data_IF_720029686803
#
_entry.id   IF_720029686803
#
_cell.length_a   1.000
_cell.length_b   1.000
_cell.length_c   1.000
_cell.angle_alpha   90.00
_cell.angle_beta   90.00
_cell.angle_gamma   90.00
#
_symmetry.space_group_name_H-M   'P 1'
#
loop_
_entity.id
_entity.type
_entity.pdbx_description
1 polymer ?
#
# COMPACT_ATOMS: atom_id res chain seq x y z
N UNK A 1 13.97 -45.10 16.86
CA UNK A 1 13.78 -44.17 15.82
C UNK A 1 12.41 -43.73 15.33
N UNK A 2 11.29 -45.24 14.63
CA UNK A 2 10.36 -44.67 14.30
C UNK A 2 9.16 -43.82 15.04
N UNK A 3 9.53 -43.87 16.61
CA UNK A 3 8.81 -43.33 17.38
C UNK A 3 9.27 -41.60 16.76
N UNK A 4 10.81 -41.40 17.13
CA UNK A 4 10.82 -40.01 16.76
C UNK A 4 10.21 -39.39 15.20
N UNK A 5 10.20 -40.17 14.09
CA UNK A 5 9.83 -39.82 13.05
C UNK A 5 8.33 -39.63 12.99
N UNK A 6 7.53 -40.58 13.80
CA UNK A 6 5.75 -40.27 14.09
C UNK A 6 6.09 -38.56 14.83
N UNK A 7 6.59 -38.38 15.75
CA UNK A 7 6.52 -37.41 16.85
C UNK A 7 6.65 -36.19 15.98
N UNK A 8 7.76 -36.05 15.25
CA UNK A 8 7.98 -35.30 14.35
C UNK A 8 7.32 -35.11 13.77
N UNK A 9 6.75 -35.94 12.53
CA UNK A 9 5.47 -36.04 11.86
C UNK A 9 3.95 -34.90 12.25
N UNK A 10 3.83 -35.70 13.58
CA UNK A 10 2.90 -34.90 14.51
C UNK A 10 3.11 -33.47 14.73
N UNK A 11 4.12 -32.92 14.94
CA UNK A 11 4.51 -31.75 15.69
C UNK A 11 4.63 -30.78 14.21
N UNK A 12 5.36 -31.47 13.01
CA UNK A 12 5.27 -30.71 11.54
C UNK A 12 3.74 -30.30 11.30
N UNK A 13 2.63 -31.45 11.73
CA UNK A 13 1.39 -31.44 10.94
C UNK A 13 0.57 -30.22 11.86
N UNK A 14 0.76 -30.30 12.94
CA UNK A 14 0.35 -29.34 14.18
C UNK A 14 0.35 -27.73 13.82
N UNK A 15 1.77 -27.63 13.87
CA UNK A 15 2.76 -26.45 13.99
C UNK A 15 1.84 -25.23 12.66
N UNK A 16 1.49 -24.10 13.31
CA UNK A 16 1.08 -23.45 12.24
C UNK A 16 1.63 -22.28 11.74
N UNK A 17 3.19 -22.07 11.91
CA UNK A 17 3.96 -21.58 11.48
C UNK A 17 5.17 -22.29 11.50
N UNK A 18 6.06 -21.98 10.42
CA UNK A 18 7.76 -22.49 9.92
C UNK A 18 8.05 -22.40 11.47
N UNK A 19 8.15 -21.18 12.55
CA UNK A 19 9.11 -21.16 13.18
C UNK A 19 8.74 -22.32 14.23
N UNK A 20 7.36 -22.12 14.51
CA UNK A 20 6.81 -23.26 15.61
C UNK A 20 7.01 -24.86 15.27
N UNK A 21 7.36 -25.32 14.13
CA UNK A 21 7.81 -26.32 13.37
C UNK A 21 8.65 -26.77 13.49
N UNK A 22 9.65 -25.44 13.24
CA UNK A 22 11.44 -26.37 13.77
C UNK A 22 11.28 -25.87 15.41
N UNK A 23 10.99 -25.29 16.19
CA UNK A 23 11.22 -25.35 17.73
C UNK A 23 10.81 -26.66 17.91
N UNK A 24 9.70 -27.29 18.09
CA UNK A 24 9.15 -28.43 18.55
C UNK A 24 9.99 -29.53 17.52
N UNK A 25 10.52 -29.78 16.64
CA UNK A 25 11.61 -30.61 15.76
C UNK A 25 12.59 -31.17 16.72
N UNK A 26 12.81 -29.65 16.60
CA UNK A 26 14.59 -29.61 17.40
C UNK A 26 14.58 -30.36 18.79
N UNK A 27 13.53 -29.40 19.62
CA UNK A 27 13.04 -30.41 20.89
C UNK A 27 13.02 -31.48 21.14
N UNK A 28 12.36 -32.00 19.97
CA UNK A 28 11.82 -33.72 19.68
C UNK A 28 13.12 -34.25 19.48
N UNK A 29 14.39 -34.28 18.70
CA UNK A 29 15.59 -34.71 17.83
C UNK A 29 16.92 -34.51 19.48
N UNK A 30 16.74 -33.40 19.92
CA UNK A 30 17.25 -33.15 21.03
C UNK A 30 16.99 -34.26 21.95
N UNK A 31 15.67 -34.08 22.69
CA UNK A 31 15.45 -35.22 23.81
C UNK A 31 15.58 -36.22 23.30
N UNK A 32 15.38 -37.23 22.31
CA UNK A 32 15.37 -38.39 21.55
C UNK A 32 16.82 -38.71 21.59
N UNK A 33 17.92 -37.88 20.88
CA UNK A 33 19.30 -38.11 20.80
C UNK A 33 20.37 -38.13 22.06
N UNK A 34 19.47 -37.31 22.63
CA UNK A 34 20.69 -37.08 24.23
C UNK A 34 21.78 -36.53 23.56
N UNK A 35 21.69 -35.56 23.02
CA UNK A 35 22.75 -34.38 22.11
C UNK A 35 22.63 -33.37 22.81
N UNK A 36 24.05 -32.72 23.45
CA UNK A 36 24.57 -31.33 24.05
C UNK A 36 24.04 -30.64 23.07
N UNK A 37 23.98 -30.38 21.98
CA UNK A 37 23.60 -28.85 21.28
C UNK A 37 22.74 -29.57 20.11
N UNK A 38 21.48 -28.44 19.38
CA UNK A 38 21.09 -29.40 18.11
C UNK A 38 20.87 -27.47 17.49
N UNK A 39 20.63 -27.66 16.21
CA UNK A 39 20.77 -26.05 15.83
C UNK A 39 20.10 -26.83 13.90
N UNK A 40 19.27 -25.95 13.90
CA UNK A 40 18.45 -25.82 12.31
C UNK A 40 19.37 -24.63 11.46
N UNK A 41 20.12 -24.84 10.48
CA UNK A 41 20.38 -23.42 9.89
C UNK A 41 19.47 -23.33 8.33
N UNK A 42 19.50 -22.41 7.94
CA UNK A 42 18.13 -22.31 6.41
C UNK A 42 18.98 -21.35 5.85
N UNK A 43 18.41 -21.49 4.54
CA UNK A 43 19.10 -20.33 3.68
C UNK A 43 18.36 -18.83 3.88
N UNK A 44 18.96 -18.04 3.65
CA UNK A 44 18.94 -16.34 4.19
C UNK A 44 19.67 -15.63 3.21
N UNK A 45 19.02 -15.00 1.97
CA UNK A 45 19.68 -14.35 1.32
C UNK A 45 21.00 -15.41 0.17
N UNK A 46 22.21 -15.19 0.58
CA UNK A 46 23.10 -15.92 0.24
C UNK A 46 24.21 -16.61 1.21
N UNK A 47 23.63 -16.62 2.25
CA UNK A 47 23.83 -17.26 3.87
C UNK A 47 22.88 -18.31 4.27
N UNK A 48 23.38 -18.82 5.16
CA UNK A 48 22.76 -19.84 6.19
C UNK A 48 23.24 -19.98 7.69
N UNK A 49 22.35 -18.99 7.86
CA UNK A 49 22.54 -18.40 9.73
C UNK A 49 21.73 -19.50 10.45
N UNK A 50 21.95 -19.75 11.67
CA UNK A 50 20.99 -20.26 12.47
C UNK A 50 19.94 -20.00 12.42
N UNK A 51 18.89 -20.83 12.01
CA UNK A 51 17.14 -20.53 12.38
C UNK A 51 16.84 -20.33 13.84
N UNK A 52 17.26 -21.72 13.91
CA UNK A 52 17.22 -21.95 15.25
C UNK A 52 18.15 -23.16 16.03
N UNK A 53 18.50 -22.67 17.19
CA UNK A 53 19.29 -23.74 17.91
C UNK A 53 18.68 -23.75 19.48
N UNK A 54 19.73 -24.95 20.50
CA UNK A 54 19.34 -24.96 21.34
C UNK A 54 20.47 -26.21 21.95
N UNK A 55 21.49 -25.78 23.07
CA UNK A 55 22.45 -25.68 23.89
C UNK A 55 23.89 -25.45 23.05
N UNK A 56 24.24 -24.75 22.16
CA UNK A 56 24.89 -23.94 21.86
C UNK A 56 24.86 -22.98 22.62
N UNK A 57 26.43 -22.36 22.93
CA UNK A 57 26.64 -21.11 23.75
C UNK A 57 26.67 -20.40 22.77
N UNK A 58 26.54 -18.83 23.52
CA UNK A 58 26.26 -17.50 22.95
C UNK A 58 27.48 -17.37 22.36
N UNK A 59 28.98 -17.71 22.69
CA UNK A 59 30.16 -17.48 22.00
C UNK A 59 29.94 -18.14 20.26
N UNK A 60 30.01 -19.41 20.60
CA UNK A 60 29.39 -20.59 19.51
C UNK A 60 28.74 -20.02 18.29
N UNK A 61 27.64 -19.44 18.47
CA UNK A 61 26.64 -18.63 17.91
C UNK A 61 26.90 -17.72 16.98
N UNK A 62 27.64 -16.64 17.54
CA UNK A 62 28.00 -15.17 17.01
C UNK A 62 29.15 -16.01 16.23
N UNK A 63 30.27 -16.87 16.56
CA UNK A 63 31.66 -16.79 15.68
C UNK A 63 31.07 -17.82 14.20
N UNK A 64 29.63 -18.60 14.59
CA UNK A 64 29.38 -19.34 13.48
C UNK A 64 28.04 -18.69 12.82
N UNK A 65 27.65 -17.94 13.27
CA UNK A 65 26.78 -16.85 12.53
C UNK A 65 26.37 -16.84 10.73
N UNK A 66 27.50 -16.55 10.51
CA UNK A 66 27.46 -16.83 8.91
C UNK A 66 28.88 -18.07 8.53
N UNK A 67 28.19 -18.61 7.45
CA UNK A 67 28.82 -19.23 6.68
C UNK A 67 29.81 -19.04 5.59
N UNK A 68 29.54 -17.73 5.22
CA UNK A 68 29.96 -17.29 3.87
C UNK A 68 31.77 -16.54 4.22
N UNK A 69 32.56 -17.11 3.61
CA UNK A 69 34.08 -16.99 3.69
C UNK A 69 34.02 -15.24 3.08
N UNK A 70 35.19 -14.74 3.93
CA UNK A 70 35.49 -13.46 3.78
C UNK A 70 36.49 -13.20 4.14
N UNK A 71 37.06 -12.19 3.13
CA UNK A 71 38.76 -11.72 2.80
C UNK A 71 39.19 -11.16 3.92
N UNK A 72 40.24 -10.68 3.92
CA UNK A 72 40.98 -10.07 5.21
C UNK A 72 40.80 -8.65 5.50
N UNK A 73 40.26 -7.87 4.25
CA UNK A 73 39.07 -6.93 3.89
C UNK A 73 37.95 -6.57 4.59
N UNK A 74 37.32 -7.50 4.88
CA UNK A 74 36.31 -8.26 5.07
C UNK A 74 35.35 -8.08 3.72
N UNK A 75 35.11 -8.42 2.92
CA UNK A 75 34.64 -8.42 2.04
C UNK A 75 34.31 -9.82 1.83
N UNK A 76 32.87 -10.39 1.03
CA UNK A 76 32.68 -11.87 0.65
C UNK A 76 33.25 -12.16 -0.38
N UNK A 77 33.80 -13.68 0.12
CA UNK A 77 34.50 -14.42 -1.29
C UNK A 77 33.62 -14.91 -1.61
N UNK A 78 33.75 -14.34 -3.20
CA UNK A 78 32.91 -15.06 -4.44
C UNK A 78 33.43 -16.07 -5.24
N UNK A 79 32.79 -17.32 -5.13
CA UNK A 79 33.28 -18.47 -6.73
C UNK A 79 33.42 -17.17 -7.78
N UNK A 80 33.89 -18.20 -8.86
CA UNK A 80 33.85 -17.97 -10.55
C UNK A 80 32.54 -17.91 -10.76
N UNK A 81 31.71 -18.17 -10.47
CA UNK A 81 30.63 -18.31 -10.67
C UNK A 81 29.44 -17.35 -10.17
N UNK A 82 30.14 -16.31 -9.08
CA UNK A 82 29.87 -14.89 -8.48
C UNK A 82 29.16 -15.59 -7.36
N UNK A 83 28.88 -17.18 -6.97
CA UNK A 83 27.95 -17.44 -5.51
C UNK A 83 29.00 -17.17 -4.50
N UNK A 84 28.66 -17.16 -3.27
CA UNK A 84 28.82 -16.70 -2.09
C UNK A 84 30.16 -18.21 -1.77
N UNK A 85 31.43 -18.05 -1.16
CA UNK A 85 32.04 -19.18 -0.87
C UNK A 85 31.82 -19.51 0.70
N UNK A 86 30.81 -20.76 0.98
CA UNK A 86 30.55 -21.01 2.34
C UNK A 86 32.02 -21.91 2.95
N UNK A 87 32.42 -21.97 4.11
CA UNK A 87 32.98 -22.18 4.43
C UNK A 87 33.07 -23.75 5.62
N UNK A 88 33.83 -24.47 6.13
CA UNK A 88 33.50 -25.44 6.85
C UNK A 88 32.95 -26.46 6.33
N UNK A 89 32.66 -27.46 6.69
CA UNK A 89 32.16 -28.95 6.67
C UNK A 89 30.64 -28.48 6.70
N UNK A 90 29.64 -27.56 7.27
CA UNK A 90 28.57 -27.37 6.72
C UNK A 90 28.36 -26.40 5.87
N UNK A 91 29.55 -25.24 5.29
CA UNK A 91 28.85 -25.04 3.81
C UNK A 91 29.28 -26.31 2.70
N UNK A 92 30.01 -27.57 2.91
CA UNK A 92 30.27 -28.38 2.11
C UNK A 92 29.10 -29.31 2.11
N UNK A 93 28.25 -29.76 3.20
CA UNK A 93 27.17 -30.37 3.26
C UNK A 93 25.91 -29.33 2.52
N UNK A 94 25.94 -28.30 2.85
CA UNK A 94 24.78 -27.37 2.01
C UNK A 94 25.10 -27.31 0.37
N UNK A 95 26.28 -27.06 0.13
CA UNK A 95 26.79 -26.65 -1.09
C UNK A 95 26.19 -28.63 -1.98
N UNK A 96 26.08 -29.75 -1.01
CA UNK A 96 26.00 -31.13 -1.89
C UNK A 96 27.28 -31.49 -2.32
N UNK A 97 28.78 -30.91 -2.12
CA UNK A 97 29.91 -31.40 -2.14
C UNK A 97 30.77 -32.51 -1.76
N UNK A 98 29.61 -33.28 -1.11
CA UNK A 98 30.72 -34.57 0.23
C UNK A 98 31.12 -35.38 -0.70
N UNK A 99 31.64 -36.28 -0.73
CA UNK A 99 32.54 -37.72 -1.40
C UNK A 99 31.83 -38.63 -0.36
N UNK A 100 31.11 -39.58 -0.62
CA UNK A 100 30.93 -40.50 -0.06
C UNK A 100 32.01 -42.01 0.14
N UNK A 101 32.97 -41.62 -0.37
CA UNK A 101 34.49 -42.53 -0.88
C UNK A 101 35.03 -42.03 0.52
N UNK A 102 34.77 -41.01 1.30
CA UNK A 102 35.77 -41.16 2.34
C UNK A 102 35.21 -41.60 3.80
N UNK A 103 35.37 -41.57 4.72
CA UNK A 103 34.99 -42.40 5.77
C UNK A 103 33.90 -41.25 6.76
N UNK A 104 34.03 -40.60 6.78
CA UNK A 104 33.15 -39.20 7.04
C UNK A 104 31.56 -38.62 6.82
N UNK A 105 31.75 -38.82 5.30
CA UNK A 105 30.70 -39.09 4.40
C UNK A 105 30.44 -39.86 4.41
N UNK A 106 28.53 -39.46 3.63
CA UNK A 106 27.58 -40.95 3.52
C UNK A 106 27.10 -40.63 2.31
N UNK A 107 26.91 -41.52 1.81
CA UNK A 107 26.33 -41.55 0.44
C UNK A 107 25.01 -40.56 0.22
N UNK A 108 23.96 -40.70 1.29
CA UNK A 108 23.16 -39.41 1.43
C UNK A 108 23.82 -37.90 1.63
N UNK A 109 24.77 -37.47 1.62
CA UNK A 109 25.66 -36.32 1.73
C UNK A 109 26.12 -35.94 2.92
N UNK A 110 25.43 -36.47 3.95
CA UNK A 110 25.73 -35.85 5.61
C UNK A 110 27.26 -36.46 5.94
N UNK A 111 27.65 -35.38 6.84
CA UNK A 111 28.92 -35.44 7.16
C UNK A 111 28.37 -36.06 8.79
N UNK A 112 29.48 -36.68 9.45
CA UNK A 112 29.21 -37.21 10.81
C UNK A 112 30.74 -37.73 11.24
N UNK A 113 31.05 -37.13 12.37
CA UNK A 113 32.32 -37.67 13.32
C UNK A 113 32.17 -37.90 14.52
N UNK A 114 32.66 -39.23 15.11
CA UNK A 114 32.46 -39.22 16.53
C UNK A 114 33.56 -38.82 17.83
N UNK A 115 34.79 -38.21 16.78
CA UNK A 115 35.55 -37.61 17.41
C UNK A 115 36.82 -36.74 16.76
N UNK A 116 36.15 -35.38 16.76
CA UNK A 116 36.87 -34.05 16.19
C UNK A 116 37.82 -34.22 16.30
N UNK A 117 38.58 -34.34 17.82
CA UNK A 117 39.79 -33.82 17.89
C UNK A 117 40.72 -34.90 16.63
N UNK A 118 40.27 -36.32 16.45
CA UNK A 118 41.13 -37.36 16.23
C UNK A 118 41.12 -37.23 14.30
N UNK A 119 39.39 -36.41 14.14
CA UNK A 119 39.63 -36.37 12.42
C UNK A 119 40.97 -35.11 12.07
N UNK A 120 40.87 -34.22 13.12
CA UNK A 120 41.11 -32.83 12.53
C UNK A 120 43.31 -33.26 12.51
N UNK A 121 43.60 -34.14 13.58
CA UNK A 121 44.79 -34.51 13.46
C UNK A 121 44.95 -35.43 12.30
N UNK A 122 44.12 -36.28 12.07
CA UNK A 122 44.31 -37.39 11.02
C UNK A 122 44.16 -36.98 9.10
N UNK A 123 43.84 -35.81 9.26
CA UNK A 123 43.33 -35.51 8.10
C UNK A 123 43.55 -33.98 7.38
N UNK A 124 43.95 -33.37 6.41
CA UNK A 124 44.37 -31.99 5.89
C UNK A 124 43.02 -31.41 5.62
N UNK A 125 43.15 -30.22 5.03
CA UNK A 125 41.56 -29.15 4.82
C UNK A 125 41.55 -29.94 3.18
N UNK A 126 42.38 -30.36 2.34
CA UNK A 126 42.64 -31.56 0.77
C UNK A 126 41.65 -32.51 0.99
N UNK A 127 41.94 -33.38 2.15
CA UNK A 127 41.57 -34.46 2.79
C UNK A 127 39.69 -34.30 3.12
N UNK A 128 39.46 -32.96 3.89
CA UNK A 128 38.21 -32.69 3.79
C UNK A 128 37.29 -31.77 3.30
N UNK A 129 38.31 -31.51 2.13
CA UNK A 129 37.26 -31.04 0.85
C UNK A 129 36.93 -29.53 1.08
N UNK A 130 37.46 -28.89 2.11
CA UNK A 130 37.34 -27.81 2.86
C UNK A 130 37.91 -26.97 3.47
N UNK A 131 38.16 -25.56 3.37
CA UNK A 131 39.07 -25.29 5.18
C UNK A 131 38.08 -24.51 6.01
N UNK A 132 37.97 -25.80 7.21
CA UNK A 132 37.62 -25.84 8.00
C UNK A 132 38.00 -24.68 9.24
N UNK A 133 36.68 -24.18 9.64
CA UNK A 133 36.78 -23.44 11.20
C UNK A 133 37.49 -23.73 12.40
N UNK A 134 37.12 -25.03 12.71
CA UNK A 134 37.04 -26.25 13.56
C UNK A 134 36.71 -25.60 15.28
N UNK A 135 35.31 -24.38 15.06
CA UNK A 135 35.01 -23.70 15.86
C UNK A 135 34.18 -25.31 17.01
N UNK A 136 33.59 -26.09 16.81
CA UNK A 136 32.98 -27.19 16.64
C UNK A 136 33.99 -27.83 17.86
N UNK A 137 35.42 -27.90 17.11
CA UNK A 137 36.69 -29.00 18.30
C UNK A 137 36.91 -27.88 18.85
N UNK A 138 36.85 -26.78 18.88
CA UNK A 138 37.02 -26.01 19.82
C UNK A 138 36.33 -25.34 20.79
N UNK A 139 35.09 -25.58 20.97
CA UNK A 139 34.25 -25.45 22.21
C UNK A 139 33.90 -27.13 22.65
N UNK A 140 34.72 -28.15 22.33
CA UNK A 140 34.83 -29.16 23.22
C UNK A 140 33.80 -30.39 22.64
N UNK A 141 33.41 -30.10 21.55
CA UNK A 141 32.48 -31.19 20.77
C UNK A 141 32.96 -32.42 19.87
N UNK A 142 32.98 -33.35 20.55
CA UNK A 142 33.57 -34.36 19.71
C UNK A 142 32.55 -35.15 18.82
N UNK A 143 31.83 -35.23 19.22
CA UNK A 143 30.68 -35.69 18.12
C UNK A 143 29.93 -35.19 17.37
N UNK A 144 30.20 -34.72 16.53
CA UNK A 144 29.39 -34.05 14.81
C UNK A 144 28.85 -34.20 14.35
N UNK A 145 27.75 -34.10 13.96
CA UNK A 145 26.48 -34.58 12.42
C UNK A 145 26.07 -33.47 12.00
N UNK A 146 26.08 -33.71 10.81
CA UNK A 146 25.40 -32.61 9.82
C UNK A 146 24.57 -32.85 8.95
N UNK A 147 23.59 -32.46 9.17
CA UNK A 147 22.32 -33.40 7.95
C UNK A 147 22.04 -32.62 6.75
N UNK A 148 22.21 -32.46 5.60
CA UNK A 148 20.81 -31.87 4.59
C UNK A 148 19.56 -31.81 4.74
N UNK A 149 19.31 -30.95 4.50
CA UNK A 149 17.68 -30.73 4.95
C UNK A 149 17.63 -30.65 3.47
N UNK A 150 16.35 -31.40 2.50
CA UNK A 150 16.15 -31.72 1.35
C UNK A 150 15.07 -31.82 0.92
N UNK A 151 14.77 -30.84 0.07
CA UNK A 151 13.31 -30.74 -0.50
C UNK A 151 13.73 -30.84 -2.00
N UNK A 152 12.93 -32.04 -2.75
CA UNK A 152 13.61 -31.96 -4.03
C UNK A 152 14.55 -32.38 -4.28
N UNK A 153 14.98 -31.71 -5.46
CA UNK A 153 16.63 -31.96 -5.98
C UNK A 153 17.47 -30.70 -5.52
N UNK A 154 16.92 -29.98 -4.37
CA UNK A 154 17.72 -28.89 -3.40
C UNK A 154 17.82 -28.84 -1.77
N UNK A 155 18.86 -28.56 -1.59
CA UNK A 155 19.57 -28.52 0.02
C UNK A 155 18.96 -27.37 0.45
N UNK A 156 17.77 -26.94 1.35
CA UNK A 156 17.47 -25.71 1.79
C UNK A 156 17.91 -25.39 2.76
N UNK A 157 18.88 -26.26 3.36
CA UNK A 157 19.30 -26.09 4.77
C UNK A 157 20.01 -27.20 5.88
N UNK A 158 20.46 -27.19 6.56
CA UNK A 158 21.32 -27.81 7.29
C UNK A 158 20.56 -28.37 9.00
N UNK A 159 20.52 -29.31 9.14
CA UNK A 159 20.26 -29.81 10.59
C UNK A 159 21.68 -30.11 11.07
N UNK A 160 22.40 -29.78 12.53
CA UNK A 160 22.80 -29.64 12.95
C UNK A 160 23.21 -30.52 14.39
N UNK A 161 23.85 -31.30 15.12
CA UNK A 161 23.40 -32.02 16.39
C UNK A 161 25.35 -32.20 16.74
N UNK A 162 25.62 -31.51 18.20
CA UNK A 162 26.86 -31.71 18.29
C UNK A 162 27.10 -32.39 19.89
N UNK A 163 27.73 -33.14 20.35
CA UNK A 163 28.05 -33.39 21.70
C UNK A 163 29.27 -33.16 22.12
N UNK A 164 29.96 -33.42 23.30
CA UNK A 164 31.06 -33.32 24.08
C UNK A 164 31.65 -34.71 23.90
N UNK A 165 30.81 -35.91 23.90
CA UNK A 165 30.99 -37.24 24.40
C UNK A 165 31.82 -37.60 23.23
N UNK A 166 32.22 -39.05 23.34
CA UNK A 166 32.85 -39.17 21.93
C UNK A 166 31.94 -40.41 21.42
N UNK A 167 31.53 -40.70 20.44
CA UNK A 167 30.92 -42.04 19.35
C UNK A 167 29.87 -41.80 19.46
N UNK A 168 28.65 -40.84 19.88
CA UNK A 168 27.35 -40.66 19.93
C UNK A 168 26.88 -41.40 18.77
N UNK A 169 27.77 -41.36 17.41
CA UNK A 169 26.61 -41.88 16.23
C UNK A 169 27.08 -42.64 15.65
N UNK A 170 25.72 -43.96 15.44
CA UNK A 170 25.80 -44.74 14.42
C UNK A 170 25.65 -44.67 12.76
N UNK A 171 26.09 -45.48 12.13
CA UNK A 171 25.45 -45.48 10.87
C UNK A 171 24.10 -45.53 10.83
N UNK A 172 23.39 -46.35 11.53
CA UNK A 172 21.69 -46.38 11.24
C UNK A 172 21.01 -44.97 12.07
N UNK A 173 21.99 -44.38 13.46
CA UNK A 173 21.36 -43.36 13.52
C UNK A 173 21.04 -41.92 12.22
N UNK A 174 22.51 -41.93 11.53
CA UNK A 174 23.31 -41.18 10.61
C UNK A 174 21.88 -41.09 9.37
N UNK A 175 21.69 -42.25 8.92
CA UNK A 175 20.80 -42.73 7.80
C UNK A 175 19.59 -42.42 8.31
N UNK A 176 19.19 -42.88 9.42
CA UNK A 176 17.90 -42.39 10.08
C UNK A 176 17.44 -40.84 9.85
N UNK A 177 18.03 -39.84 10.44
CA UNK A 177 18.56 -38.88 10.41
C UNK A 177 18.26 -38.22 9.45
N UNK A 178 18.90 -38.42 8.15
CA UNK A 178 18.93 -38.28 6.75
C UNK A 178 17.56 -38.55 6.36
N UNK A 179 16.91 -39.45 6.46
CA UNK A 179 15.22 -39.54 5.74
C UNK A 179 14.28 -38.68 6.81
N UNK A 180 14.68 -38.21 8.22
CA UNK A 180 14.20 -37.43 8.95
C UNK A 180 14.63 -35.76 8.29
N UNK A 181 15.80 -35.47 7.71
CA UNK A 181 15.89 -34.26 7.04
C UNK A 181 15.09 -33.83 5.61
N UNK A 182 15.37 -34.96 5.14
CA UNK A 182 14.44 -35.13 3.96
C UNK A 182 13.10 -34.79 4.24
N UNK A 183 12.51 -35.00 5.27
CA UNK A 183 10.85 -35.29 5.36
C UNK A 183 10.49 -33.59 6.38
N UNK A 184 11.80 -33.07 6.74
CA UNK A 184 11.51 -31.96 7.62
C UNK A 184 11.63 -30.92 6.26
N UNK A 185 12.75 -30.96 5.35
CA UNK A 185 13.12 -30.20 4.57
C UNK A 185 11.97 -29.95 3.38
N UNK A 186 10.87 -31.10 3.29
CA UNK A 186 9.96 -31.20 1.98
C UNK A 186 8.60 -30.27 2.93
N UNK A 187 8.73 -30.46 3.93
CA UNK A 187 7.43 -29.85 5.35
C UNK A 187 8.00 -28.38 5.05
N UNK A 188 9.31 -27.73 5.24
CA UNK A 188 9.32 -26.49 5.56
C UNK A 188 9.16 -25.82 4.39
N UNK A 189 9.22 -26.46 3.46
CA UNK A 189 9.10 -25.50 2.12
C UNK A 189 7.65 -25.80 1.51
N UNK A 190 7.03 -26.79 2.04
CA UNK A 190 5.33 -26.24 1.79
C UNK A 190 5.08 -25.53 2.94
N UNK A 191 5.56 -25.29 3.90
CA UNK A 191 4.67 -24.45 4.44
C UNK A 191 5.05 -22.97 4.39
N UNK A 192 6.25 -22.83 3.52
CA UNK A 192 6.68 -21.75 3.50
C UNK A 192 5.97 -21.04 2.25
N UNK A 193 5.67 -21.92 0.97
CA UNK A 193 5.03 -21.84 -0.22
C UNK A 193 3.83 -21.63 0.33
N UNK A 194 2.52 -22.05 1.07
CA UNK A 194 1.61 -21.97 1.59
C UNK A 194 1.45 -20.41 2.06
N UNK A 195 2.76 -20.38 2.86
CA UNK A 195 2.17 -18.56 3.89
C UNK A 195 2.70 -17.42 2.71
N UNK A 196 3.83 -17.90 1.60
CA UNK A 196 3.91 -17.02 0.62
C UNK A 196 2.80 -16.87 -0.17
N UNK A 197 1.95 -17.92 -0.51
CA UNK A 197 0.47 -17.83 -1.65
C UNK A 197 -0.35 -17.12 -0.89
N UNK A 198 -0.39 -17.23 0.59
CA UNK A 198 -1.67 -16.78 1.51
C UNK A 198 -1.46 -15.16 1.84
N UNK A 199 -0.37 -14.94 1.70
CA UNK A 199 0.52 -13.18 2.30
C UNK A 199 0.04 -12.76 0.53
N UNK A 200 0.57 -13.14 -0.68
CA UNK A 200 -0.38 -12.88 -1.86
C UNK A 200 -1.35 -12.90 -2.58
N UNK A 201 -2.15 -14.10 -2.17
CA UNK A 201 -3.78 -13.71 -2.11
C UNK A 201 -4.15 -12.65 -1.42
N UNK A 202 -4.20 -12.35 0.22
CA UNK A 202 -4.43 -11.00 1.02
C UNK A 202 -3.76 -9.76 0.40
N UNK A 203 -2.64 -9.66 -0.32
CA UNK A 203 -2.43 -8.83 -1.25
C UNK A 203 -3.29 -8.23 -2.44
N UNK A 204 -3.15 -9.35 -3.43
CA UNK A 204 -4.32 -9.54 -4.40
C UNK A 204 -5.60 -8.87 -4.04
N UNK A 205 -6.29 -9.38 -2.84
CA UNK A 205 -7.52 -9.28 -2.74
C UNK A 205 -7.78 -7.93 -2.63
N UNK A 206 -6.74 -7.17 -1.33
CA UNK A 206 -6.54 -5.59 -1.36
C UNK A 206 -6.61 -4.81 -2.61
N UNK A 207 -5.62 -5.47 -3.05
CA UNK A 207 -5.15 -4.31 -4.47
C UNK A 207 -6.89 -4.68 -5.31
N UNK A 208 -7.71 -5.33 -5.64
CA UNK A 208 -9.00 -5.56 -6.21
C UNK A 208 -9.50 -4.77 -5.61
N UNK A 209 -9.62 -4.70 -4.41
CA UNK A 209 -10.80 -3.92 -3.71
C UNK A 209 -10.36 -1.87 -4.12
N UNK A 210 -9.26 -2.06 -3.91
CA UNK A 210 -8.24 -0.41 -4.25
C UNK A 210 -9.17 0.02 -5.40
N UNK A 211 -9.08 -0.97 -6.56
CA UNK A 211 -9.34 -0.82 -7.84
C UNK A 211 -10.80 -0.56 -8.06
N UNK A 212 -11.61 -1.63 -7.71
CA UNK A 212 -13.11 -1.72 -7.75
C UNK A 212 -13.30 -0.16 -6.93
N UNK A 213 -12.84 0.52 -6.01
CA UNK A 213 -13.39 1.50 -5.57
C UNK A 213 -12.63 3.17 -6.73
N UNK A 214 -11.72 3.12 -7.02
CA UNK A 214 -10.97 3.77 -8.34
C UNK A 214 -11.99 3.69 -9.36
N UNK A 215 -12.06 2.73 -10.10
CA UNK A 215 -13.21 2.68 -11.08
C UNK A 215 -14.26 2.98 -10.88
N UNK A 216 -15.22 3.04 -9.79
CA UNK A 216 -16.34 3.76 -9.44
C UNK A 216 -16.42 5.24 -9.77
N UNK A 217 -15.35 5.66 -8.40
CA UNK A 217 -15.23 7.41 -8.56
C UNK A 217 -15.21 7.73 -9.75
N UNK A 218 -13.53 6.75 -11.06
CA UNK A 218 -13.73 7.37 -12.18
C UNK A 218 -14.68 7.19 -12.79
N UNK A 219 -15.34 6.16 -13.52
CA UNK A 219 -17.09 5.87 -13.93
C UNK A 219 -18.47 7.39 -13.38
N UNK A 220 -18.43 7.13 -11.76
CA UNK A 220 -19.28 8.83 -11.52
C UNK A 220 -18.16 9.87 -12.10
N UNK A 221 -17.41 10.38 -11.92
CA UNK A 221 -16.72 11.39 -12.48
C UNK A 221 -16.56 11.45 -14.09
N UNK A 222 -16.58 10.47 -15.10
CA UNK A 222 -17.19 10.13 -16.39
C UNK A 222 -18.59 10.49 -17.02
N UNK A 223 -19.57 9.91 -15.88
CA UNK A 223 -20.82 10.02 -16.35
C UNK A 223 -21.66 11.56 -16.01
N UNK A 224 -20.89 12.34 -14.77
CA UNK A 224 -21.01 13.47 -14.46
C UNK A 224 -20.63 14.58 -16.12
N UNK A 225 -19.58 14.10 -16.16
CA UNK A 225 -19.11 15.05 -17.68
C UNK A 225 -19.57 14.65 -18.72
N UNK A 226 -19.91 13.52 -18.94
CA UNK A 226 -21.15 13.13 -20.39
C UNK A 226 -22.45 14.05 -19.77
N UNK A 227 -22.84 14.11 -18.56
CA UNK A 227 -24.01 15.00 -18.08
C UNK A 227 -24.28 16.18 -18.57
N UNK A 228 -22.68 16.69 -18.23
CA UNK A 228 -22.05 18.32 -19.12
C UNK A 228 -21.97 18.75 -19.89
N UNK A 229 -21.86 17.74 -21.21
CA UNK A 229 -21.78 17.71 -22.51
C UNK A 229 -22.96 17.78 -23.14
N UNK A 230 -24.21 17.23 -22.64
CA UNK A 230 -25.43 17.40 -23.44
C UNK A 230 -26.29 18.83 -23.48
N UNK A 231 -26.00 19.21 -24.84
CA UNK A 231 -26.16 21.07 -24.86
C UNK A 231 -28.30 20.63 -24.69
N UNK A 232 -28.79 19.96 -24.73
CA UNK A 232 -30.33 19.56 -24.76
C UNK A 232 -31.20 19.55 -23.19
N UNK A 233 -30.28 19.38 -22.29
CA UNK A 233 -30.52 19.48 -20.74
C UNK A 233 -30.71 20.82 -20.07
N UNK A 234 -31.83 21.38 -19.23
CA UNK A 234 -31.51 22.55 -18.68
C UNK A 234 -30.46 22.53 -16.90
N UNK A 235 -30.25 23.51 -16.49
CA UNK A 235 -29.41 23.27 -15.58
C UNK A 235 -29.80 22.49 -14.55
N UNK A 236 -31.31 22.38 -14.07
CA UNK A 236 -32.05 21.93 -13.25
C UNK A 236 -32.11 20.01 -13.60
N UNK A 237 -32.45 20.06 -14.70
CA UNK A 237 -32.08 18.38 -15.17
C UNK A 237 -30.77 18.19 -15.06
N UNK A 238 -29.91 18.46 -15.41
CA UNK A 238 -28.25 18.40 -15.24
C UNK A 238 -27.80 18.19 -13.77
N UNK A 239 -28.35 19.26 -13.01
CA UNK A 239 -27.74 18.91 -11.66
C UNK A 239 -29.08 17.91 -11.04
N UNK A 240 -29.96 17.60 -11.42
CA UNK A 240 -31.01 16.06 -11.03
C UNK A 240 -30.34 14.83 -11.36
N UNK A 241 -29.87 15.14 -12.20
CA UNK A 241 -29.05 13.51 -13.24
C UNK A 241 -27.55 13.68 -12.66
N UNK A 242 -26.87 14.35 -12.28
CA UNK A 242 -25.82 14.60 -11.14
C UNK A 242 -26.00 13.74 -9.66
N UNK A 243 -26.90 14.42 -9.14
CA UNK A 243 -27.44 14.10 -7.85
C UNK A 243 -27.66 12.13 -7.94
N UNK A 244 -28.63 11.94 -9.12
CA UNK A 244 -28.83 10.62 -9.47
C UNK A 244 -27.48 9.51 -9.41
N UNK A 245 -26.44 9.79 -9.83
CA UNK A 245 -25.44 9.46 -10.64
C UNK A 245 -24.33 9.57 -9.09
N UNK A 246 -24.68 9.99 -7.83
CA UNK A 246 -24.00 9.85 -6.93
C UNK A 246 -23.43 8.95 -6.29
N UNK A 247 -24.65 8.14 -5.62
CA UNK A 247 -24.62 6.98 -5.07
C UNK A 247 -23.85 5.63 -5.38
N UNK A 248 -23.84 5.60 -7.05
CA UNK A 248 -22.95 4.78 -7.58
C UNK A 248 -21.54 4.84 -7.93
N UNK A 249 -21.02 6.06 -7.33
CA UNK A 249 -19.71 6.14 -6.89
C UNK A 249 -19.08 6.10 -5.43
N UNK A 250 -20.15 5.71 -4.85
CA UNK A 250 -19.77 5.42 -3.15
C UNK A 250 -19.40 3.96 -3.09
N UNK A 251 -19.10 3.41 -1.82
CA UNK A 251 -18.67 2.36 -1.44
C UNK A 251 -19.62 1.25 -1.37
N UNK A 252 -20.97 2.19 -0.21
CA UNK A 252 -22.01 1.50 -0.29
C UNK A 252 -23.25 1.83 -1.24
N UNK A 253 -23.16 1.76 -2.52
CA UNK A 253 -24.40 2.87 -3.54
C UNK A 253 -25.67 2.39 -2.80
N UNK A 254 -25.87 0.97 -2.59
CA UNK A 254 -27.46 0.70 -2.11
C UNK A 254 -27.46 1.31 -0.35
N UNK A 255 -26.81 1.88 -0.40
CA UNK A 255 -27.46 2.77 1.41
C UNK A 255 -26.59 4.18 0.96
N UNK A 256 -26.37 4.36 -0.09
CA UNK A 256 -26.28 5.83 -0.19
C UNK A 256 -27.44 6.51 -0.97
N UNK A 257 -27.63 7.50 -0.77
CA UNK A 257 -28.80 8.94 -0.78
C UNK A 257 -27.54 9.94 -0.85
N UNK A 258 -28.11 10.77 -1.85
CA UNK A 258 -27.53 12.34 -2.48
C UNK A 258 -28.80 13.38 -2.32
N UNK A 259 -28.24 14.73 -1.90
CA UNK A 259 -28.78 16.18 -1.99
C UNK A 259 -27.89 16.71 -2.75
N UNK A 260 -28.31 17.58 -3.41
CA UNK A 260 -27.66 19.17 -4.14
C UNK A 260 -28.29 20.11 -3.77
N UNK A 261 -28.04 20.65 -3.10
CA UNK A 261 -28.63 22.30 -2.55
C UNK A 261 -28.04 23.48 -3.32
N UNK A 262 -28.75 23.92 -3.92
CA UNK A 262 -28.22 25.06 -5.12
C UNK A 262 -28.80 26.62 -5.12
N UNK A 263 -28.60 27.79 -4.50
CA UNK A 263 -29.36 28.68 -4.15
C UNK A 263 -31.08 28.46 -2.76
N UNK A 264 -32.12 28.40 -3.35
CA UNK A 264 -33.02 27.83 -2.88
C UNK A 264 -33.46 26.72 -3.53
N UNK A 265 -33.36 25.60 -4.03
CA UNK A 265 -33.58 24.55 -4.98
C UNK A 265 -33.25 23.11 -4.42
N UNK A 266 -33.52 22.41 -3.79
CA UNK A 266 -33.15 20.93 -3.90
C UNK A 266 -33.44 20.06 -4.79
N UNK A 267 -32.56 19.42 -5.18
CA UNK A 267 -32.18 18.19 -5.87
C UNK A 267 -31.73 16.73 -5.22
N UNK A 268 -32.79 15.66 -5.33
CA UNK A 268 -32.85 14.45 -4.19
C UNK A 268 -33.20 13.42 -4.34
N UNK A 269 -31.97 12.37 -4.50
CA UNK A 269 -32.49 11.02 -5.16
C UNK A 269 -33.56 10.89 -4.43
N UNK A 270 -34.17 9.21 -5.09
CA UNK A 270 -35.03 8.94 -4.70
C UNK A 270 -34.98 8.36 -3.02
N UNK A 271 -35.84 8.29 -2.11
CA UNK A 271 -36.08 7.86 -1.28
C UNK A 271 -34.94 8.73 0.05
N UNK A 272 -34.39 10.25 -0.26
CA UNK A 272 -33.96 10.49 0.89
C UNK A 272 -34.11 10.45 1.70
N UNK A 273 -33.37 11.08 2.96
CA UNK A 273 -33.15 11.05 4.77
C UNK A 273 -32.55 11.18 4.62
N UNK A 274 -32.25 12.13 5.78
CA UNK A 274 -31.01 12.56 6.49
C UNK A 274 -30.40 11.59 7.68
N UNK A 275 -29.57 11.33 7.85
CA UNK A 275 -28.65 11.31 8.80
C UNK A 275 -27.84 11.38 9.47
N UNK A 276 -27.32 10.55 10.30
CA UNK A 276 -25.75 11.28 10.97
C UNK A 276 -24.54 11.05 10.30
N UNK A 277 -24.96 9.87 9.55
CA UNK A 277 -23.55 9.34 8.45
C UNK A 277 -23.79 10.35 7.51
N UNK A 278 -22.86 11.55 7.29
CA UNK A 278 -22.80 12.38 6.30
C UNK A 278 -22.00 12.84 5.89
N UNK A 279 -21.46 13.12 3.95
CA UNK A 279 -20.37 14.03 3.71
C UNK A 279 -20.81 15.23 3.52
N UNK A 280 -20.32 16.09 3.43
CA UNK A 280 -20.90 17.58 2.56
C UNK A 280 -19.61 18.29 1.90
N UNK A 281 -19.86 18.42 0.76
CA UNK A 281 -18.93 19.96 0.05
C UNK A 281 -19.48 20.87 -0.27
N UNK A 282 -19.35 21.88 -0.05
CA UNK A 282 -19.72 22.79 -0.43
C UNK A 282 -19.71 23.52 -1.87
N UNK A 283 -20.61 23.99 -2.73
CA UNK A 283 -20.41 24.78 -3.91
C UNK A 283 -20.25 26.26 -3.10
N UNK A 284 -19.17 26.61 -3.49
CA UNK A 284 -18.87 27.86 -3.61
C UNK A 284 -18.19 28.79 -5.16
N UNK A 285 -18.75 30.12 -5.32
CA UNK A 285 -18.96 31.01 -6.10
C UNK A 285 -18.11 32.35 -5.27
N UNK A 286 -16.28 32.53 -6.07
CA UNK A 286 -16.25 33.76 -5.34
C UNK A 286 -16.36 33.90 -3.97
N UNK A 287 -15.92 33.23 -2.71
CA UNK A 287 -15.96 33.59 -1.59
C UNK A 287 -17.57 33.66 -1.23
N UNK A 288 -18.35 33.15 -1.34
CA UNK A 288 -19.93 33.05 -1.31
C UNK A 288 -19.93 31.55 -1.67
N UNK A 289 -21.08 31.09 -0.37
CA UNK A 289 -21.42 29.72 -0.48
C UNK A 289 -22.82 29.68 -1.39
N UNK A 290 -23.02 29.19 -2.44
CA UNK A 290 -24.21 29.09 -3.32
C UNK A 290 -24.76 27.72 -2.89
N UNK A 291 -24.39 26.54 -2.40
CA UNK A 291 -24.87 25.67 -2.26
C UNK A 291 -24.13 23.99 -1.23
N UNK A 292 -24.80 23.24 -1.83
CA UNK A 292 -24.24 22.04 -0.80
C UNK A 292 -23.65 21.38 -2.15
N UNK A 293 -23.33 19.91 -1.96
CA UNK A 293 -23.45 18.32 -2.29
C UNK A 293 -22.95 17.55 -1.16
N UNK A 294 -24.45 16.66 -0.58
CA UNK A 294 -24.48 15.68 0.17
C UNK A 294 -24.47 14.73 -0.02
N UNK A 295 -24.28 14.03 0.64
CA UNK A 295 -24.33 11.94 0.32
C UNK A 295 -24.57 11.68 2.16
N UNK A 296 -25.48 10.55 2.38
CA UNK A 296 -26.06 9.87 3.34
C UNK A 296 -26.17 8.91 3.22
N UNK A 297 -25.50 8.08 4.00
CA UNK A 297 -25.68 6.48 3.94
C UNK A 297 -26.84 6.21 4.94
N UNK A 298 -27.90 5.39 4.56
CA UNK A 298 -29.24 4.99 5.53
C UNK A 298 -29.09 4.53 6.40
N UNK A 299 -28.12 3.55 6.65
CA UNK A 299 -27.51 2.31 7.66
C UNK A 299 -25.94 2.66 8.46
N UNK A 300 -25.88 2.19 9.39
CA UNK A 300 -24.59 2.30 10.15
C UNK A 300 -23.80 1.54 8.97
N UNK A 301 -22.72 1.91 9.06
CA UNK A 301 -21.25 0.88 8.14
C UNK A 301 -20.20 1.18 8.86
N UNK A 302 -18.96 0.28 8.65
CA UNK A 302 -17.68 0.18 8.97
C UNK A 302 -17.12 2.01 9.08
N UNK A 303 -16.70 2.75 10.57
CA UNK A 303 -15.89 3.80 10.42
C UNK A 303 -14.80 3.38 9.83
N UNK A 304 -14.11 4.40 8.89
CA UNK A 304 -13.55 4.90 7.58
C UNK A 304 -12.68 6.20 7.54
N UNK A 305 -12.17 6.94 6.94
CA UNK A 305 -11.65 8.35 7.21
C UNK A 305 -12.30 9.46 7.95
N UNK A 306 -13.66 9.16 7.19
CA UNK A 306 -14.33 10.07 8.01
C UNK A 306 -15.87 9.66 8.41
N UNK A 307 -15.53 9.44 9.19
CA UNK A 307 -16.77 8.28 9.97
C UNK A 307 -17.09 6.71 8.88
N UNK A 308 -18.54 6.79 8.14
CA UNK A 308 -18.38 5.03 7.56
C UNK A 308 -18.02 5.95 6.40
N UNK A 309 -17.35 7.31 5.51
CA UNK A 309 -16.86 7.42 4.60
C UNK A 309 -15.00 7.02 4.37
N UNK A 310 -14.86 7.03 3.08
CA UNK A 310 -13.20 6.83 2.50
C UNK A 310 -12.88 7.99 2.37
N UNK A 311 -11.50 8.33 2.14
CA UNK A 311 -11.05 9.68 1.50
C UNK A 311 -10.94 9.79 0.17
N UNK A 312 -11.50 8.84 -0.89
CA UNK A 312 -12.06 8.70 -2.20
C UNK A 312 -13.10 9.36 -2.43
N UNK A 313 -14.32 9.10 -1.46
CA UNK A 313 -15.51 9.04 -1.24
C UNK A 313 -15.34 10.81 -1.05
N UNK A 314 -15.00 11.32 -0.06
CA UNK A 314 -14.62 12.70 0.01
C UNK A 314 -14.24 13.22 -1.04
N UNK A 315 -13.44 13.17 -1.71
CA UNK A 315 -12.64 13.50 -3.04
C UNK A 315 -13.59 13.44 -4.15
N UNK A 316 -14.20 12.84 -4.42
CA UNK A 316 -15.25 12.46 -5.58
C UNK A 316 -16.78 13.55 -5.23
N UNK A 317 -16.95 13.71 -4.11
CA UNK A 317 -17.86 14.67 -3.43
C UNK A 317 -17.15 16.20 -3.99
N UNK A 318 -16.28 16.25 -3.49
CA UNK A 318 -15.28 17.92 -3.66
C UNK A 318 -15.54 18.32 -5.26
N UNK A 319 -14.88 16.97 -6.21
CA UNK A 319 -14.81 17.08 -7.62
C UNK A 319 -15.94 17.45 -8.09
N UNK A 320 -17.02 16.91 -7.87
CA UNK A 320 -18.25 16.96 -8.25
C UNK A 320 -19.07 18.54 -7.82
N UNK A 321 -19.04 18.77 -6.46
CA UNK A 321 -19.52 19.76 -6.10
C UNK A 321 -18.42 21.46 -6.86
N UNK A 322 -17.35 21.17 -7.12
CA UNK A 322 -16.37 21.58 -8.47
C UNK A 322 -17.42 21.78 -10.08
N UNK A 323 -17.47 20.92 -10.36
CA UNK A 323 -18.12 20.49 -11.44
C UNK A 323 -19.30 21.23 -11.13
N UNK A 324 -20.29 21.09 -10.72
CA UNK A 324 -21.50 21.73 -9.99
C UNK A 324 -21.23 23.21 -10.55
N UNK A 325 -20.28 23.83 -9.59
CA UNK A 325 -19.95 24.96 -9.77
C UNK A 325 -20.09 25.74 -11.20
N UNK A 326 -18.87 24.75 -11.92
CA UNK A 326 -18.30 24.89 -13.61
C UNK A 326 -19.93 25.66 -14.21
N UNK A 327 -20.89 24.60 -13.92
CA UNK A 327 -22.28 24.89 -14.88
C UNK A 327 -22.67 25.84 -14.01
N UNK A 328 -23.44 26.60 -13.17
CA UNK A 328 -23.88 27.63 -12.63
C UNK A 328 -23.33 28.62 -13.01
N UNK A 329 -21.91 28.97 -13.08
CA UNK A 329 -20.74 30.50 -13.16
C UNK A 329 -21.04 30.12 -15.12
N UNK A 330 -21.20 29.40 -15.55
CA UNK A 330 -21.09 28.88 -17.26
C UNK A 330 -22.39 29.83 -17.79
N UNK A 331 -23.83 29.25 -16.92
CA UNK A 331 -24.96 29.99 -17.17
C UNK A 331 -25.08 31.36 -16.81
N UNK A 332 -24.60 31.70 -15.51
CA UNK A 332 -24.65 32.84 -14.83
C UNK A 332 -24.04 33.70 -15.95
N UNK A 333 -22.87 33.69 -16.92
CA UNK A 333 -22.37 34.47 -17.81
C UNK A 333 -22.96 34.59 -18.88
N UNK A 334 -23.80 33.07 -19.62
CA UNK A 334 -24.64 33.03 -20.84
C UNK A 334 -25.72 33.95 -20.74
N UNK A 335 -26.46 33.91 -19.29
CA UNK A 335 -27.51 34.63 -19.23
C UNK A 335 -27.40 36.39 -19.04
N UNK A 336 -26.33 36.68 -18.58
CA UNK A 336 -25.47 38.33 -18.33
C UNK A 336 -25.11 38.75 -20.03
N UNK A 337 -24.85 37.54 -21.19
CA UNK A 337 -24.16 37.99 -22.02
C UNK A 337 -25.06 37.86 -23.11
N UNK A 338 -26.54 37.71 -22.79
CA UNK A 338 -28.06 37.41 -23.55
C UNK A 338 -28.68 38.96 -22.88
N UNK A 339 -28.44 39.11 -21.51
CA UNK A 339 -28.92 40.32 -20.97
C UNK A 339 -28.11 42.03 -21.81
N UNK A 340 -26.90 41.46 -21.97
CA UNK A 340 -26.11 42.76 -22.58
C UNK A 340 -26.41 42.64 -23.97
N UNK A 341 -26.58 41.85 -24.51
CA UNK A 341 -26.55 41.40 -26.00
C UNK A 341 -27.93 42.30 -26.34
N UNK A 342 -29.12 42.15 -25.02
CA UNK A 342 -30.82 42.78 -25.58
C UNK A 342 -29.93 44.08 -25.29
N UNK A 343 -29.60 44.56 -24.34
CA UNK A 343 -29.22 46.22 -23.48
C UNK A 343 -28.40 46.60 -25.35
N UNK A 344 -27.78 46.24 -25.72
CA UNK A 344 -26.77 47.00 -26.78
C UNK A 344 -27.42 47.20 -27.74
N UNK A 345 -28.78 46.05 -28.17
CA UNK A 345 -30.27 46.51 -29.02
C UNK A 345 -31.17 47.65 -28.93
N UNK A 346 -31.32 48.27 -27.54
CA UNK A 346 -32.28 48.42 -27.08
C UNK A 346 -31.59 50.49 -26.87
N UNK A 347 -30.36 50.57 -26.69
CA UNK A 347 -29.13 51.30 -26.14
C UNK A 347 -28.30 51.99 -27.44
N UNK A 348 -28.50 53.18 -27.61
CA UNK A 348 -27.07 53.40 -28.46
C UNK A 348 -25.77 53.71 -27.93
N UNK A 349 -24.58 53.77 -28.56
CA UNK A 349 -23.75 53.55 -28.44
C UNK A 349 -22.92 54.59 -27.41
N UNK A 350 -23.99 55.51 -27.61
CA UNK A 350 -23.12 56.55 -26.69
C UNK A 350 -23.84 56.75 -25.09
N UNK A 351 -25.04 55.81 -25.39
CA UNK A 351 -25.45 55.48 -24.00
C UNK A 351 -24.99 54.37 -23.21
N UNK A 352 -23.97 53.31 -24.00
CA UNK A 352 -23.73 52.24 -23.43
C UNK A 352 -22.01 52.72 -22.66
N UNK A 353 -21.45 53.82 -24.12
CA UNK A 353 -20.20 54.68 -23.11
C UNK A 353 -20.22 55.40 -21.92
N UNK A 354 -21.19 56.26 -21.73
CA UNK A 354 -21.70 56.42 -20.76
C UNK A 354 -22.04 55.78 -19.47
N UNK A 355 -22.67 54.58 -19.52
CA UNK A 355 -23.14 53.60 -18.71
C UNK A 355 -21.74 52.68 -18.32
N UNK A 356 -20.59 52.81 -19.17
CA UNK A 356 -19.31 51.76 -18.92
C UNK A 356 -18.64 53.38 -18.15
N UNK A 357 -18.85 54.12 -18.57
CA UNK A 357 -17.96 55.49 -17.40
C UNK A 357 -18.28 55.51 -16.24
N UNK A 358 -19.58 55.48 -16.01
CA UNK A 358 -20.40 55.36 -14.57
C UNK A 358 -20.04 53.73 -13.96
N UNK A 359 -19.64 53.37 -14.28
CA UNK A 359 -19.22 51.72 -13.93
C UNK A 359 -18.31 51.89 -13.63
N UNK A 360 -17.26 52.36 -14.65
CA UNK A 360 -15.57 52.21 -13.92
C UNK A 360 -15.34 53.68 -12.96
N UNK A 361 -15.88 54.43 -12.99
CA UNK A 361 -15.76 55.47 -11.68
C UNK A 361 -16.13 55.67 -10.62
N UNK A 362 -17.26 54.20 -10.71
CA UNK A 362 -17.05 53.54 -9.26
C UNK A 362 -16.35 52.19 -8.97
N UNK A 363 -15.57 51.66 -9.73
CA UNK A 363 -14.63 51.05 -9.73
C UNK A 363 -13.67 51.76 -8.94
N UNK A 364 -12.76 52.95 -9.14
CA UNK A 364 -12.06 53.78 -8.96
C UNK A 364 -12.25 53.98 -7.40
N UNK A 365 -13.20 54.56 -7.58
CA UNK A 365 -14.02 55.11 -5.56
C UNK A 365 -13.85 54.09 -4.74
N UNK A 366 -14.17 52.95 -5.39
CA UNK A 366 -13.85 51.69 -3.82
C UNK A 366 -12.75 51.21 -4.39
N UNK A 367 -11.65 52.07 -4.75
CA UNK A 367 -10.35 51.17 -4.48
C UNK A 367 -9.22 52.27 -3.47
N UNK A 368 -10.63 53.62 -3.58
CA UNK A 368 -9.79 55.12 -2.51
C UNK A 368 -10.47 54.85 -1.42
N UNK A 369 -11.74 54.71 -0.66
CA UNK A 369 -12.04 54.78 0.65
C UNK A 369 -12.27 53.65 1.32
N UNK A 370 -11.56 53.02 3.01
CA UNK A 370 -12.58 52.67 3.60
C UNK A 370 -13.42 53.61 4.28
N UNK A 371 -13.37 54.93 4.05
CA UNK A 371 -13.23 55.94 4.74
C UNK A 371 -14.82 56.78 4.39
N UNK A 372 -15.86 56.78 4.87
CA UNK A 372 -17.47 57.43 4.02
C UNK A 372 -17.07 58.74 3.72
N UNK A 373 -17.43 58.55 2.33
CA UNK A 373 -17.28 59.81 1.65
C UNK A 373 -19.33 59.74 1.05
N UNK A 374 -20.08 61.00 0.61
CA UNK A 374 -21.39 61.29 0.41
C UNK A 374 -21.47 60.85 -1.17
N UNK A 375 -22.36 60.36 -1.71
CA UNK A 375 -23.02 60.17 -2.93
C UNK A 375 -23.02 61.47 -3.44
N UNK A 376 -22.67 61.76 -4.93
CA UNK A 376 -22.93 62.82 -5.86
C UNK A 376 -24.30 62.97 -6.34
N UNK A 377 -24.72 63.92 -6.57
CA UNK A 377 -26.07 64.17 -6.75
C UNK A 377 -26.50 63.60 -8.11
N UNK A 378 -27.50 62.60 -8.16
CA UNK A 378 -28.33 62.02 -9.55
C UNK A 378 -28.50 63.27 -10.07
N UNK A 379 -28.37 63.47 -12.40
CA UNK A 379 -28.68 64.38 -12.32
C UNK A 379 -30.44 64.22 -12.54
N UNK A 380 -31.46 65.71 -12.14
CA UNK A 380 -32.67 65.70 -12.55
C UNK A 380 -32.95 65.86 -13.66
N UNK A 381 -33.75 65.32 -14.50
CA UNK A 381 -34.57 65.41 -15.75
C UNK A 381 -33.96 64.04 -16.99
N UNK A 382 -34.97 63.31 -17.16
CA UNK A 382 -34.65 62.95 -18.42
C UNK A 382 -34.78 61.07 -19.08
N UNK A 383 -34.09 60.52 -17.60
CA UNK A 383 -34.20 58.73 -18.00
C UNK A 383 -34.41 58.37 -17.04
N UNK A 384 -35.64 57.88 -16.27
CA UNK A 384 -36.13 56.81 -15.56
C UNK A 384 -35.36 54.99 -15.80
N UNK A 385 -36.11 55.28 -16.95
CA UNK A 385 -34.79 53.67 -17.86
C UNK A 385 -33.33 53.34 -17.49
N UNK A 386 -32.76 54.86 -17.83
CA UNK A 386 -31.18 54.76 -17.31
C UNK A 386 -31.30 54.50 -15.78
N UNK A 387 -31.98 55.19 -15.00
CA UNK A 387 -31.64 54.92 -13.57
C UNK A 387 -32.05 53.36 -13.11
N UNK A 388 -32.96 53.27 -13.58
CA UNK A 388 -33.52 51.55 -13.43
C UNK A 388 -32.39 50.55 -14.10
N UNK A 389 -32.14 50.77 -15.28
CA UNK A 389 -30.53 49.92 -15.94
C UNK A 389 -29.47 50.06 -15.16
N UNK A 390 -29.32 51.38 -14.92
CA UNK A 390 -28.00 51.92 -13.56
C UNK A 390 -27.97 51.21 -12.42
N UNK A 391 -29.51 50.98 -12.06
CA UNK A 391 -29.77 50.44 -10.42
C UNK A 391 -29.46 48.97 -10.45
N UNK A 392 -30.15 48.59 -11.87
CA UNK A 392 -29.83 46.89 -11.82
C UNK A 392 -28.63 46.38 -12.25
N UNK A 393 -28.11 47.10 -12.90
CA UNK A 393 -26.62 46.96 -13.43
C UNK A 393 -25.59 47.54 -12.21
N UNK A 394 -25.72 48.00 -10.94
CA UNK A 394 -25.20 48.08 -9.88
C UNK A 394 -25.31 47.01 -9.00
N UNK A 395 -26.96 46.44 -9.04
CA UNK A 395 -27.42 45.62 -8.26
C UNK A 395 -26.41 44.28 -8.78
N UNK A 396 -26.00 44.15 -10.03
CA UNK A 396 -25.62 43.08 -10.65
C UNK A 396 -24.07 43.16 -10.45
N UNK A 397 -23.39 44.17 -10.52
CA UNK A 397 -22.01 44.44 -10.73
C UNK A 397 -21.56 44.53 -8.75
N UNK A 398 -22.54 44.46 -8.30
CA UNK A 398 -22.12 44.31 -6.85
C UNK A 398 -22.02 43.06 -6.31
N UNK A 399 -22.15 41.74 -7.46
CA UNK A 399 -21.74 40.29 -7.80
C UNK A 399 -20.60 40.08 -8.32
N UNK A 400 -19.58 40.70 -9.02
CA UNK A 400 -18.41 40.09 -9.61
C UNK A 400 -17.62 41.33 -9.95
N UNK A 401 -16.63 41.57 -9.07
CA UNK A 401 -15.54 43.11 -9.94
C UNK A 401 -14.70 42.41 -10.90
N UNK A 402 -14.31 41.13 -11.34
CA UNK A 402 -13.77 40.32 -12.11
C UNK A 402 -14.41 40.66 -13.50
N UNK A 403 -15.74 40.55 -13.22
CA UNK A 403 -16.13 40.73 -14.67
C UNK A 403 -16.32 41.74 -15.35
N UNK A 404 -16.02 43.28 -14.40
CA UNK A 404 -15.31 44.37 -14.72
C UNK A 404 -14.18 44.50 -15.62
N UNK A 405 -13.75 43.69 -15.25
CA UNK A 405 -12.19 43.75 -15.53
C UNK A 405 -12.18 42.70 -16.78
N UNK A 406 -13.02 42.00 -16.61
CA UNK A 406 -13.33 41.35 -18.22
C UNK A 406 -13.87 41.86 -19.17
N UNK A 407 -14.74 42.91 -18.90
CA UNK A 407 -15.42 43.58 -19.79
C UNK A 407 -14.91 44.90 -20.24
N UNK A 408 -13.86 45.61 -19.67
CA UNK A 408 -12.22 46.47 -20.01
C UNK A 408 -11.82 45.91 -20.96
N UNK A 409 -11.44 44.94 -20.67
CA UNK A 409 -10.66 43.81 -21.72
C UNK A 409 -10.95 43.89 -22.81
N UNK A 410 -12.26 43.55 -23.40
CA UNK A 410 -12.95 43.49 -24.52
C UNK A 410 -13.35 44.74 -25.36
N UNK A 411 -13.60 45.80 -24.53
CA UNK A 411 -13.72 47.08 -25.30
C UNK A 411 -12.01 47.69 -25.58
N UNK A 412 -10.97 47.28 -25.08
CA UNK A 412 -10.06 48.06 -25.78
C UNK A 412 -9.44 47.52 -27.30
N UNK A 413 -9.57 45.64 -27.34
CA UNK A 413 -9.63 45.17 -28.57
C UNK A 413 -10.81 45.47 -29.61
#
# INVERSE_FOLDING_TARGET
LQRLALEVLQRLNRAETPDEAIEQILTAVKEFTGVSAVGIRLRDGDDYPYFYYDGFSDVHVEMESSLCGYDDEGNLIRDRGGKPVLECMCGLVILGRTDGSKPFFTEGGSFHSNNTSELLRATTDEDRLIHTRNVCNAEGYESVALIPLRSKDSIIGLLQLNDEDEGRYTEEMILFLEGLGESIGIALTHMKEEERRRKAEKEREKLLTQHGLRLRELNALYNVSELLDKPDLTVEETVQGIVELLPAGMQYPEAAVARIVVKDKEFKTDGFRETEWCIKSSIRVYDKTMGSVEIHYLEEKPESFNGPFLEEEVKLLDAVSEQVFRILEHREKSEWQTQLDRYALILSDEEVQHLLSLVTEDISITQMDQDGLDYPDVPQEGSEHLIESWLHLKTMLDLDRRLLMKLQSLLED
#
